data_IF_265027545241
#
_entry.id   IF_265027545241
#
_cell.length_a   1.000
_cell.length_b   1.000
_cell.length_c   1.000
_cell.angle_alpha   90.00
_cell.angle_beta   90.00
_cell.angle_gamma   90.00
#
_symmetry.space_group_name_H-M   'P 1'
#
loop_
_entity.id
_entity.type
_entity.pdbx_description
1 polymer ?
#
# COMPACT_ATOMS: atom_id res chain seq x y z
N UNK A 1 2.57 -19.81 6.29
CA UNK A 1 1.50 -19.19 5.65
C UNK A 1 2.45 -17.87 5.50
N UNK A 2 2.90 -17.63 4.44
CA UNK A 2 3.79 -16.75 3.89
C UNK A 2 3.70 -15.32 4.20
N UNK A 3 3.26 -14.54 4.91
CA UNK A 3 3.13 -13.08 5.36
C UNK A 3 3.51 -12.06 4.06
N UNK A 4 2.96 -11.50 3.27
CA UNK A 4 3.01 -11.00 2.06
C UNK A 4 4.06 -10.13 2.81
N UNK A 5 5.14 -10.13 1.81
CA UNK A 5 6.33 -9.39 2.10
C UNK A 5 6.28 -8.23 1.41
N UNK A 6 5.97 -6.99 2.14
CA UNK A 6 5.67 -5.80 1.48
C UNK A 6 6.70 -5.11 0.72
N UNK A 7 6.99 -4.38 -0.44
CA UNK A 7 7.82 -3.61 -1.28
C UNK A 7 8.38 -2.90 -0.19
N UNK A 8 10.16 -3.04 0.10
CA UNK A 8 10.73 -1.89 0.69
C UNK A 8 11.04 -1.15 -0.33
N UNK A 9 11.69 0.27 -0.18
CA UNK A 9 11.51 1.42 -0.62
C UNK A 9 13.01 2.13 -0.20
N UNK A 10 13.52 2.87 -0.88
CA UNK A 10 14.83 3.67 -0.58
C UNK A 10 14.84 4.64 -1.74
N UNK A 11 14.71 5.73 -1.32
CA UNK A 11 15.30 6.91 -1.67
C UNK A 11 16.39 7.35 -2.28
N UNK A 12 17.11 7.13 -2.98
CA UNK A 12 18.70 7.04 -3.74
C UNK A 12 18.71 8.94 -3.76
N UNK A 13 18.18 9.81 -3.88
CA UNK A 13 18.84 11.70 -3.58
C UNK A 13 18.84 11.48 -2.28
N UNK A 14 18.15 11.29 -0.70
CA UNK A 14 18.46 11.01 0.49
C UNK A 14 18.46 10.43 1.28
N UNK A 15 18.39 9.15 0.87
CA UNK A 15 18.42 7.91 2.07
C UNK A 15 17.45 7.63 2.91
N UNK A 16 16.41 8.54 2.44
CA UNK A 16 15.34 7.92 3.35
C UNK A 16 14.21 6.80 2.85
N UNK A 17 14.22 5.63 3.84
CA UNK A 17 13.59 3.96 3.65
C UNK A 17 12.88 3.97 4.28
N UNK A 18 11.88 5.02 5.35
CA UNK A 18 10.93 4.80 6.01
C UNK A 18 9.51 5.58 5.69
N UNK A 19 9.30 6.54 5.10
CA UNK A 19 8.04 7.15 4.83
C UNK A 19 8.35 7.44 3.21
N UNK A 20 7.14 7.31 2.81
CA UNK A 20 7.33 7.36 1.12
C UNK A 20 5.52 7.13 0.83
N UNK A 21 4.58 8.12 0.28
CA UNK A 21 3.62 8.38 -0.31
C UNK A 21 3.32 7.30 -1.50
N UNK A 22 2.60 6.58 -1.10
CA UNK A 22 2.05 5.23 -2.54
C UNK A 22 0.93 5.52 -2.95
N UNK A 23 1.12 5.66 -4.42
CA UNK A 23 -0.45 5.58 -5.08
C UNK A 23 -0.46 4.24 -5.33
N UNK A 24 -1.91 3.49 -5.16
CA UNK A 24 -1.90 1.96 -5.79
C UNK A 24 -4.03 1.45 -5.77
N UNK A 25 -3.75 1.28 -7.04
CA UNK A 25 -5.48 0.38 -7.40
C UNK A 25 -5.31 -0.58 -6.81
N UNK A 26 -6.24 -0.97 -5.77
CA UNK A 26 -6.56 -2.25 -5.15
C UNK A 26 -7.80 -2.91 -5.50
N UNK A 27 -8.28 -4.12 -5.77
CA UNK A 27 -9.31 -4.68 -6.38
C UNK A 27 -9.30 -5.53 -4.95
N UNK A 28 -10.24 -5.30 -3.95
CA UNK A 28 -10.59 -6.19 -3.11
C UNK A 28 -12.07 -7.00 -2.65
N UNK A 29 -12.31 -8.40 -2.22
CA UNK A 29 -13.93 -8.37 -1.85
C UNK A 29 -13.92 -8.18 -0.32
N UNK A 30 -15.20 -7.50 -0.12
CA UNK A 30 -15.34 -7.55 0.98
C UNK A 30 -16.62 -8.62 1.80
N UNK A 31 -16.87 -8.49 3.33
CA UNK A 31 -17.86 -9.22 3.86
C UNK A 31 -18.85 -8.13 4.69
N UNK A 32 -19.86 -7.73 3.68
CA UNK A 32 -20.88 -6.54 4.33
C UNK A 32 -21.41 -6.92 5.34
N UNK A 33 -21.66 -6.84 6.35
CA UNK A 33 -22.43 -7.25 7.34
C UNK A 33 -23.39 -5.81 8.35
N UNK A 34 -24.71 -6.29 7.54
CA UNK A 34 -25.74 -5.10 7.69
C UNK A 34 -26.34 -5.15 8.66
N UNK A 35 -26.69 -4.00 9.83
CA UNK A 35 -27.74 -4.53 11.10
C UNK A 35 -29.09 -4.03 10.32
N UNK A 36 -30.21 -4.81 11.39
CA UNK A 36 -31.60 -4.35 10.90
C UNK A 36 -31.98 -2.79 10.62
N UNK A 37 -30.98 -2.20 11.61
CA UNK A 37 -31.11 -0.49 11.00
C UNK A 37 -30.25 0.03 9.99
N UNK A 38 -29.60 -0.82 9.26
CA UNK A 38 -29.20 -0.09 8.03
C UNK A 38 -27.44 0.09 8.44
N UNK A 39 -27.00 -0.26 9.42
CA UNK A 39 -25.28 0.15 10.23
C UNK A 39 -24.53 -0.66 9.62
N UNK A 40 -23.47 -0.82 8.67
CA UNK A 40 -22.41 -1.02 8.34
C UNK A 40 -20.98 -1.57 8.64
N UNK A 41 -21.14 -3.04 8.87
CA UNK A 41 -19.48 -3.20 9.33
C UNK A 41 -19.21 -4.25 8.56
N UNK A 42 -17.97 -4.07 7.85
CA UNK A 42 -17.06 -4.89 7.20
C UNK A 42 -16.52 -5.52 8.33
N UNK A 43 -17.09 -7.49 8.00
CA UNK A 43 -15.97 -7.80 9.20
C UNK A 43 -14.87 -8.66 8.31
N UNK A 44 -14.92 -8.59 6.82
CA UNK A 44 -13.56 -9.20 6.38
C UNK A 44 -13.45 -8.33 5.22
N UNK A 45 -12.16 -8.44 4.58
CA UNK A 45 -11.63 -7.88 3.34
C UNK A 45 -10.48 -8.32 2.64
N UNK A 46 -10.74 -9.19 1.51
CA UNK A 46 -9.78 -10.22 0.79
C UNK A 46 -8.97 -9.09 -0.09
N UNK A 47 -7.77 -9.00 0.02
CA UNK A 47 -7.35 -8.40 -1.32
C UNK A 47 -6.97 -9.43 -2.73
N UNK A 48 -7.39 -9.64 -3.82
CA UNK A 48 -7.66 -9.65 -4.80
C UNK A 48 -6.87 -9.50 -5.78
N UNK A 49 -6.29 -8.00 -6.05
CA UNK A 49 -5.11 -8.09 -6.61
C UNK A 49 -4.96 -6.02 -5.89
N UNK A 50 -3.70 -6.21 -6.24
CA UNK A 50 -2.67 -4.95 -6.19
C UNK A 50 -1.76 -4.10 -7.20
N UNK A 51 -2.35 -3.44 -7.57
CA UNK A 51 -1.12 -2.41 -8.53
C UNK A 51 -0.27 -1.14 -7.87
N UNK A 52 1.00 -1.29 -7.54
CA UNK A 52 1.55 0.26 -7.12
C UNK A 52 1.57 1.03 -8.24
N UNK A 53 1.08 2.10 -8.83
CA UNK A 53 1.22 2.84 -9.43
C UNK A 53 2.25 3.85 -9.58
N UNK A 54 2.16 4.57 -8.56
CA UNK A 54 3.62 5.25 -8.15
C UNK A 54 4.00 5.65 -6.05
N UNK A 55 5.37 5.83 -6.25
CA UNK A 55 5.94 5.88 -5.18
C UNK A 55 6.87 7.26 -4.85
N UNK A 56 6.90 8.26 -4.05
CA UNK A 56 7.23 9.38 -3.77
C UNK A 56 7.81 9.27 -2.62
N UNK A 57 9.25 10.09 -2.75
CA UNK A 57 9.31 10.43 -1.42
C UNK A 57 8.64 11.62 -0.62
N UNK A 58 8.18 11.40 0.41
CA UNK A 58 7.75 12.62 1.71
C UNK A 58 9.04 13.53 1.63
N UNK A 59 9.85 13.99 1.27
CA UNK A 59 10.70 14.47 1.86
C UNK A 59 11.20 15.09 0.06
N UNK A 60 11.55 14.44 -0.45
CA UNK A 60 12.06 15.35 -1.76
C UNK A 60 10.79 15.56 -2.76
N UNK A 61 9.82 15.13 -2.75
CA UNK A 61 8.58 14.89 -3.28
C UNK A 61 8.84 14.47 -4.73
N UNK A 62 8.57 14.81 -6.13
CA UNK A 62 8.86 14.72 -7.44
C UNK A 62 10.09 14.60 -7.88
N UNK A 63 11.15 15.25 -6.87
CA UNK A 63 12.48 15.29 -7.20
C UNK A 63 13.37 14.20 -6.40
N UNK A 64 12.37 13.62 -5.99
CA UNK A 64 12.97 12.23 -5.69
C UNK A 64 13.31 11.01 -6.00
N UNK A 65 14.62 10.47 -6.10
CA UNK A 65 14.65 9.16 -7.18
C UNK A 65 14.42 7.72 -6.35
N UNK A 66 13.14 7.07 -6.38
CA UNK A 66 12.40 5.96 -5.16
C UNK A 66 13.13 4.78 -5.92
N UNK A 67 13.71 3.79 -5.00
CA UNK A 67 13.78 2.40 -5.86
C UNK A 67 13.48 1.64 -4.96
N UNK A 68 12.47 0.01 -5.81
CA UNK A 68 11.94 -0.72 -5.04
C UNK A 68 13.28 -1.51 -4.55
N UNK A 69 13.72 -2.69 -3.48
CA UNK A 69 14.11 -3.02 -2.64
C UNK A 69 13.40 -4.26 -2.69
N UNK A 70 14.09 -5.63 -3.37
CA UNK A 70 13.61 -6.92 -3.26
C UNK A 70 13.82 -7.43 -1.79
N UNK A 71 12.13 -8.05 -1.28
CA UNK A 71 11.97 -8.91 -0.19
C UNK A 71 13.05 -9.94 -0.27
N UNK A 72 14.22 -10.15 0.39
CA UNK A 72 15.14 -11.23 0.23
C UNK A 72 14.85 -12.49 1.38
#
# INVERSE_FOLDING_TARGET
MAEPSHPRYRCTSCGNLTRFDVTATRRTRAFHHYTVGGELTVERTDVLAEDVEAVECTWCGPAGVVETLDAG
#
